data_IF_308504247756
#
_entry.id   IF_308504247756
#
_cell.length_a   1.000
_cell.length_b   1.000
_cell.length_c   1.000
_cell.angle_alpha   90.00
_cell.angle_beta   90.00
_cell.angle_gamma   90.00
#
_symmetry.space_group_name_H-M   'P 1'
#
loop_
_entity.id
_entity.type
_entity.pdbx_description
1 polymer ?
#
# COMPACT_ATOMS: atom_id res chain seq x y z
N UNK A 1 -25.61 69.74 0.42
CA UNK A 1 -24.60 70.48 1.19
C UNK A 1 -24.21 69.37 2.08
N UNK A 2 -23.08 68.93 2.57
CA UNK A 2 -21.69 68.68 2.14
C UNK A 2 -21.10 67.12 2.42
N UNK A 3 -20.80 66.60 1.72
CA UNK A 3 -18.97 66.27 0.73
C UNK A 3 -18.23 65.72 2.13
N UNK A 4 -18.20 64.96 1.98
CA UNK A 4 -16.82 63.77 1.58
C UNK A 4 -15.71 63.90 2.84
N UNK A 5 -14.99 62.87 3.69
CA UNK A 5 -13.79 62.35 3.48
C UNK A 5 -13.38 60.84 3.68
N UNK A 6 -12.04 60.77 2.71
CA UNK A 6 -11.76 59.36 2.58
C UNK A 6 -10.37 58.77 4.06
N UNK A 7 -10.96 58.17 4.61
CA UNK A 7 -9.36 57.34 5.57
C UNK A 7 -9.42 55.86 5.66
N UNK A 8 -8.84 54.87 5.19
CA UNK A 8 -7.30 55.22 4.79
C UNK A 8 -6.74 53.93 5.76
N UNK A 9 -6.94 52.49 5.72
CA UNK A 9 -6.48 51.62 6.88
C UNK A 9 -6.05 50.36 6.63
N UNK A 10 -5.17 50.16 5.20
CA UNK A 10 -4.37 48.73 5.12
C UNK A 10 -3.74 48.17 6.22
N UNK A 11 -4.59 46.93 6.73
CA UNK A 11 -3.63 46.34 7.76
C UNK A 11 -2.53 45.32 7.07
N UNK A 12 -1.51 45.45 6.47
CA UNK A 12 -0.70 44.82 5.88
C UNK A 12 0.01 43.60 7.11
N UNK A 13 -0.81 42.23 6.62
CA UNK A 13 -0.20 41.55 7.78
C UNK A 13 1.40 41.28 7.26
N UNK A 14 2.13 41.31 7.98
CA UNK A 14 3.48 40.77 7.32
C UNK A 14 4.07 39.10 8.16
N UNK A 15 4.04 38.27 6.94
CA UNK A 15 4.05 36.97 7.74
C UNK A 15 5.48 37.15 7.37
N UNK A 16 5.89 36.68 9.03
CA UNK A 16 7.02 36.22 9.22
C UNK A 16 7.24 34.95 9.15
N UNK A 17 8.26 34.67 7.58
CA UNK A 17 9.26 33.46 7.58
C UNK A 17 9.90 33.26 8.72
N UNK A 18 9.75 31.79 9.03
CA UNK A 18 10.59 31.02 9.75
C UNK A 18 9.66 30.12 11.18
N UNK A 19 8.34 30.23 11.23
CA UNK A 19 7.92 29.15 12.50
C UNK A 19 8.02 27.94 11.85
N UNK A 20 8.87 27.08 11.97
CA UNK A 20 8.95 25.61 11.75
C UNK A 20 7.40 24.90 11.88
N UNK A 21 6.88 24.50 10.31
CA UNK A 21 6.00 24.16 10.46
C UNK A 21 5.60 22.67 11.43
N UNK A 22 4.97 22.50 12.75
CA UNK A 22 4.95 21.71 13.78
C UNK A 22 4.95 20.18 13.19
N UNK A 23 6.05 19.76 13.26
CA UNK A 23 6.71 18.09 12.55
C UNK A 23 5.00 17.40 12.76
N UNK A 24 4.39 16.39 12.54
CA UNK A 24 3.24 15.62 12.73
C UNK A 24 3.94 15.16 14.07
N UNK A 25 2.54 15.49 14.97
CA UNK A 25 2.35 15.03 16.21
C UNK A 25 2.69 13.75 16.40
N UNK A 26 3.60 13.12 16.58
CA UNK A 26 3.93 11.95 17.34
C UNK A 26 3.26 11.83 18.48
N UNK A 27 1.49 11.57 18.70
CA UNK A 27 0.86 11.87 19.73
C UNK A 27 2.17 10.66 20.91
N UNK A 28 2.44 11.53 21.55
CA UNK A 28 3.53 11.30 22.68
C UNK A 28 2.49 10.31 23.39
N UNK A 29 2.98 8.89 23.44
CA UNK A 29 2.20 7.89 24.68
C UNK A 29 2.21 6.29 23.40
N UNK A 30 1.62 6.65 22.46
CA UNK A 30 1.29 5.85 21.87
C UNK A 30 2.15 4.99 20.67
N UNK A 31 2.24 3.58 20.54
CA UNK A 31 2.87 2.22 20.50
C UNK A 31 2.10 2.13 19.25
N UNK A 32 3.54 1.67 18.28
CA UNK A 32 2.49 1.19 16.69
C UNK A 32 2.86 -0.32 16.85
N UNK A 33 1.73 -1.09 16.99
CA UNK A 33 1.67 -2.54 17.15
C UNK A 33 0.52 -2.99 15.40
N UNK A 34 1.88 -4.29 14.83
CA UNK A 34 1.04 -4.89 13.87
C UNK A 34 0.18 -6.05 14.22
N UNK A 35 -0.40 -6.50 13.44
CA UNK A 35 -1.04 -7.97 13.77
C UNK A 35 -1.22 -8.51 12.12
N UNK A 36 -0.46 -9.37 12.04
CA UNK A 36 -0.25 -10.08 10.71
C UNK A 36 -0.87 -11.69 10.85
N UNK A 37 -1.56 -12.24 10.25
CA UNK A 37 -2.13 -14.08 10.35
C UNK A 37 -1.50 -14.31 8.54
N UNK A 38 -1.28 -14.93 8.92
CA UNK A 38 -0.62 -16.20 6.79
C UNK A 38 -0.91 -17.56 8.19
N UNK A 39 -0.80 -18.72 6.62
CA UNK A 39 -1.05 -19.85 6.70
C UNK A 39 -1.28 -20.68 5.31
N UNK A 40 -1.36 -21.59 5.15
CA UNK A 40 -2.01 -22.39 4.05
C UNK A 40 -3.95 -22.55 3.84
N UNK A 41 -4.14 -21.74 5.45
CA UNK A 41 -5.73 -22.01 5.15
C UNK A 41 -5.92 -20.44 4.09
N UNK A 42 -6.84 -20.74 3.12
CA UNK A 42 -7.31 -19.47 2.29
C UNK A 42 -7.94 -17.94 3.34
N UNK A 43 -8.21 -18.51 4.21
CA UNK A 43 -9.46 -17.68 5.01
C UNK A 43 -9.34 -17.86 6.70
N UNK A 44 -9.60 -17.28 7.43
CA UNK A 44 -9.56 -17.21 8.95
C UNK A 44 -10.45 -16.29 9.13
N UNK A 45 -11.43 -16.57 10.46
CA UNK A 45 -12.31 -16.19 11.51
C UNK A 45 -11.05 -15.27 12.20
N UNK A 46 -10.95 -13.86 12.33
CA UNK A 46 -10.26 -13.26 13.06
C UNK A 46 -10.82 -12.57 14.19
N UNK A 47 -10.04 -12.29 15.46
CA UNK A 47 -10.86 -11.62 16.26
C UNK A 47 -9.76 -10.80 16.64
N UNK A 48 -9.52 -9.73 17.39
CA UNK A 48 -8.11 -8.70 17.81
C UNK A 48 -8.80 -7.58 18.18
N UNK A 49 -7.36 -7.14 19.69
CA UNK A 49 -8.20 -5.85 19.80
C UNK A 49 -7.16 -4.86 19.07
N UNK A 50 -8.25 -3.40 19.73
CA UNK A 50 -7.69 -2.03 19.08
C UNK A 50 -7.85 -1.56 20.08
N UNK A 51 -7.64 -0.24 20.32
CA UNK A 51 -7.18 0.85 21.18
C UNK A 51 -8.39 0.85 21.56
N UNK A 52 -9.81 1.09 20.93
CA UNK A 52 -11.02 1.32 21.29
C UNK A 52 -11.97 -0.14 21.49
N UNK A 53 -11.82 -1.10 21.07
CA UNK A 53 -11.98 -2.23 21.70
C UNK A 53 -11.48 -4.01 21.01
N UNK A 54 -12.43 -4.73 21.03
CA UNK A 54 -12.55 -5.83 19.87
C UNK A 54 -13.28 -5.78 18.73
N UNK A 55 -12.14 -6.14 17.39
CA UNK A 55 -12.79 -6.41 16.40
C UNK A 55 -12.76 -7.77 16.01
N UNK A 56 -14.03 -8.54 15.33
CA UNK A 56 -14.08 -9.65 14.57
C UNK A 56 -14.80 -9.70 13.24
N UNK A 57 -13.68 -10.38 12.48
CA UNK A 57 -14.01 -10.55 11.28
C UNK A 57 -14.05 -12.01 10.66
N UNK A 58 -15.02 -12.46 10.22
CA UNK A 58 -15.27 -13.89 9.74
C UNK A 58 -15.30 -14.06 8.32
N UNK A 59 -14.45 -15.40 8.31
CA UNK A 59 -13.91 -15.62 6.84
C UNK A 59 -12.95 -14.64 5.90
N UNK A 60 -11.81 -13.59 6.86
CA UNK A 60 -10.75 -12.94 6.47
C UNK A 60 -10.09 -13.91 5.36
N UNK A 61 -9.79 -13.01 4.11
CA UNK A 61 -8.64 -13.71 3.35
C UNK A 61 -7.32 -13.94 4.05
N UNK A 62 -6.34 -14.78 3.88
CA UNK A 62 -4.94 -14.45 4.21
C UNK A 62 -4.02 -14.22 3.21
N UNK A 63 -3.18 -13.90 3.62
CA UNK A 63 -2.61 -13.07 4.50
C UNK A 63 -3.52 -11.95 4.94
N UNK A 64 -3.26 -12.10 6.14
CA UNK A 64 -3.91 -10.68 6.58
C UNK A 64 -2.70 -9.71 7.72
N UNK A 65 -3.29 -8.18 7.55
CA UNK A 65 -2.22 -7.13 8.32
C UNK A 65 -3.68 -6.42 8.16
N UNK A 66 -3.00 -5.60 10.01
CA UNK A 66 -3.58 -4.35 10.55
C UNK A 66 -2.62 -3.75 11.05
N UNK A 67 -2.64 -2.35 10.86
CA UNK A 67 -1.49 -1.67 11.90
C UNK A 67 -2.40 -1.19 12.76
N UNK A 68 -2.12 -0.95 14.09
CA UNK A 68 -3.14 -0.40 15.10
C UNK A 68 -1.94 0.35 16.49
N UNK A 69 -2.93 1.25 16.79
CA UNK A 69 -2.60 2.20 17.38
C UNK A 69 -2.73 2.34 19.34
N UNK A 70 -1.89 1.71 20.29
CA UNK A 70 -2.15 1.67 21.59
C UNK A 70 -1.37 2.53 22.70
N UNK A 71 -2.04 2.72 23.80
CA UNK A 71 -1.48 3.23 24.69
C UNK A 71 -0.12 2.24 25.31
N UNK A 72 0.88 2.59 26.16
CA UNK A 72 1.55 1.61 26.35
C UNK A 72 1.50 0.70 27.27
N UNK A 73 1.48 -0.51 27.62
CA UNK A 73 1.01 -1.22 28.64
C UNK A 73 -0.54 -2.00 27.82
N UNK A 74 -1.50 -1.40 27.44
CA UNK A 74 -2.57 -2.05 26.86
C UNK A 74 -1.76 -3.63 25.98
N UNK A 75 -3.01 -4.19 26.41
CA UNK A 75 -3.60 -6.17 26.34
C UNK A 75 -3.46 -5.83 24.85
N UNK A 76 -2.84 -7.02 24.51
CA UNK A 76 -2.91 -7.41 22.96
C UNK A 76 -3.31 -8.56 22.45
N UNK A 77 -4.09 -8.98 21.95
CA UNK A 77 -4.70 -10.24 21.62
C UNK A 77 -4.68 -10.43 20.34
N UNK A 78 -4.60 -10.92 19.28
CA UNK A 78 -4.72 -11.73 17.88
C UNK A 78 -5.01 -13.28 18.20
N UNK A 79 -6.50 -13.52 17.37
CA UNK A 79 -6.64 -14.87 17.04
C UNK A 79 -7.54 -15.25 15.72
N UNK A 80 -6.65 -16.49 15.17
CA UNK A 80 -7.15 -16.68 13.70
C UNK A 80 -7.50 -17.89 14.09
N UNK A 81 -8.50 -18.32 13.34
CA UNK A 81 -8.93 -19.49 13.24
C UNK A 81 -9.22 -19.81 11.76
N UNK A 82 -8.44 -20.97 10.90
CA UNK A 82 -8.43 -21.44 9.68
C UNK A 82 -9.25 -22.80 9.33
N UNK A 83 -9.16 -23.26 8.56
CA UNK A 83 -9.53 -24.67 7.76
C UNK A 83 -8.30 -25.36 7.57
N UNK A 84 -7.21 -24.37 7.30
CA UNK A 84 -5.63 -25.18 7.42
C UNK A 84 -4.85 -24.22 8.48
N UNK A 85 -3.51 -24.91 7.81
CA UNK A 85 -2.54 -24.19 9.16
C UNK A 85 -2.91 -22.53 9.24
N UNK A 86 -2.71 -21.88 10.59
CA UNK A 86 -2.29 -20.44 10.24
C UNK A 86 -1.22 -20.14 11.11
N UNK A 87 -0.83 -18.77 11.30
CA UNK A 87 0.27 -18.27 12.18
C UNK A 87 -0.04 -16.78 12.55
N UNK A 88 -0.52 -16.60 13.39
CA UNK A 88 -0.41 -15.08 14.45
C UNK A 88 0.92 -14.91 14.54
N UNK A 89 1.01 -13.41 13.99
CA UNK A 89 1.99 -12.55 14.29
C UNK A 89 2.10 -11.09 14.66
N UNK A 90 2.34 -10.80 15.99
CA UNK A 90 2.30 -9.37 17.07
C UNK A 90 3.33 -8.75 17.32
N UNK A 91 4.00 -7.65 15.94
CA UNK A 91 4.90 -6.53 16.26
C UNK A 91 4.56 -5.70 17.32
N UNK A 92 5.43 -4.98 18.11
CA UNK A 92 5.46 -3.71 18.32
C UNK A 92 6.73 -3.26 18.14
N UNK A 93 6.56 -1.71 17.73
CA UNK A 93 7.84 -1.03 16.88
C UNK A 93 8.76 -1.92 16.12
N UNK A 94 8.02 -3.12 15.09
CA UNK A 94 9.03 -3.80 14.68
C UNK A 94 8.87 -4.93 15.07
N UNK A 95 9.24 -5.13 16.50
CA UNK A 95 9.75 -6.17 16.83
C UNK A 95 8.81 -7.20 17.26
N UNK A 96 9.38 -8.56 17.16
CA UNK A 96 7.92 -9.75 17.07
C UNK A 96 8.07 -9.64 18.74
N UNK A 97 6.35 -9.50 19.23
CA UNK A 97 6.40 -10.07 20.59
C UNK A 97 5.72 -11.25 20.91
N UNK A 98 5.18 -11.62 19.94
CA UNK A 98 4.56 -12.72 20.04
C UNK A 98 4.63 -13.36 18.50
N UNK A 99 4.77 -15.08 18.95
CA UNK A 99 4.48 -15.80 17.14
C UNK A 99 3.89 -17.05 17.56
N UNK A 100 3.02 -17.51 17.15
CA UNK A 100 2.58 -18.74 17.46
C UNK A 100 1.31 -19.36 15.61
N UNK A 101 1.97 -20.31 15.83
CA UNK A 101 1.32 -21.32 14.71
C UNK A 101 0.63 -22.12 15.56
N UNK A 102 -0.96 -22.60 14.86
CA UNK A 102 -2.02 -23.19 15.50
C UNK A 102 -2.17 -24.35 14.71
N UNK A 103 -0.95 -25.02 14.08
CA UNK A 103 -0.80 -26.33 13.70
C UNK A 103 -1.71 -26.97 12.51
N UNK A 104 -2.30 -27.93 12.94
CA UNK A 104 -3.60 -28.68 12.17
C UNK A 104 -4.08 -28.45 12.95
N UNK A 105 -4.13 -28.24 14.17
CA UNK A 105 -6.06 -27.26 14.83
C UNK A 105 -6.46 -25.81 14.20
N UNK A 106 -5.64 -25.50 13.38
CA UNK A 106 -6.17 -24.21 12.37
C UNK A 106 -6.63 -23.37 13.87
N UNK A 107 -5.94 -23.07 14.71
CA UNK A 107 -6.55 -22.24 15.50
C UNK A 107 -4.96 -21.66 16.06
N UNK A 108 -4.70 -20.16 16.17
CA UNK A 108 -3.47 -19.56 16.39
C UNK A 108 -3.61 -18.60 17.63
N UNK A 109 -3.14 -18.33 18.28
CA UNK A 109 -3.38 -17.51 19.46
C UNK A 109 -2.02 -16.37 20.48
N UNK A 110 -2.12 -14.97 19.81
CA UNK A 110 -1.05 -14.17 19.95
C UNK A 110 -1.44 -13.09 20.92
N UNK A 111 -1.00 -13.26 22.26
CA UNK A 111 -1.17 -12.54 23.49
C UNK A 111 0.37 -11.37 23.42
N UNK A 112 -0.20 -9.66 24.52
CA UNK A 112 1.13 -9.58 24.62
C UNK A 112 0.77 -8.53 25.02
N UNK A 113 1.63 -6.96 25.41
CA UNK A 113 1.61 -5.72 26.41
C UNK A 113 2.27 -4.81 25.30
N UNK A 114 1.52 -3.84 25.13
CA UNK A 114 2.40 -2.91 24.09
C UNK A 114 3.14 -1.91 24.97
N UNK A 115 4.67 -1.90 24.45
CA UNK A 115 5.84 -1.82 24.63
C UNK A 115 6.35 -1.95 26.22
N UNK A 116 5.41 -3.25 26.16
CA UNK A 116 6.29 -3.68 27.86
C UNK A 116 6.21 -5.19 27.86
N UNK A 117 5.82 -5.91 26.05
CA UNK A 117 6.22 -7.32 25.94
C UNK A 117 7.55 -7.08 25.32
N UNK A 118 8.63 -8.15 25.79
CA UNK A 118 10.29 -8.13 25.38
C UNK A 118 9.79 -8.93 23.93
N UNK A 119 10.60 -8.12 22.80
CA UNK A 119 10.81 -9.11 21.56
C UNK A 119 11.23 -10.97 21.82
N UNK A 120 10.59 -11.63 21.19
CA UNK A 120 10.65 -12.71 21.16
C UNK A 120 12.19 -13.13 20.33
N UNK A 121 13.19 -13.54 21.21
CA UNK A 121 14.40 -13.76 20.68
C UNK A 121 14.56 -15.10 19.44
N UNK A 122 15.07 -14.93 18.64
CA UNK A 122 14.41 -16.10 17.31
C UNK A 122 13.51 -15.96 16.13
N UNK A 123 12.87 -15.24 16.59
CA UNK A 123 11.59 -15.12 16.18
C UNK A 123 11.79 -14.50 14.48
N UNK A 124 11.44 -14.58 13.48
CA UNK A 124 11.36 -14.69 12.30
C UNK A 124 9.92 -13.78 11.67
N UNK A 125 9.82 -12.69 11.34
CA UNK A 125 8.85 -11.75 10.74
C UNK A 125 8.74 -12.86 9.49
N UNK A 126 7.27 -12.92 9.56
CA UNK A 126 7.26 -13.89 8.45
C UNK A 126 7.05 -13.24 7.65
N UNK A 127 6.33 -14.10 6.20
CA UNK A 127 7.56 -13.64 5.24
C UNK A 127 6.70 -12.39 3.97
N UNK A 128 7.20 -11.23 4.80
CA UNK A 128 6.36 -9.94 4.21
C UNK A 128 7.43 -8.33 4.53
N UNK A 129 8.35 -8.97 4.34
CA UNK A 129 9.42 -7.52 4.64
C UNK A 129 11.24 -8.61 4.10
N UNK A 130 12.08 -7.65 4.09
CA UNK A 130 12.88 -7.50 3.15
C UNK A 130 13.76 -8.35 2.19
N UNK A 131 13.78 -9.79 3.05
CA UNK A 131 14.16 -10.97 2.29
C UNK A 131 14.02 -11.53 1.39
N UNK A 132 14.85 -10.93 0.08
CA UNK A 132 14.48 -12.04 -1.31
C UNK A 132 14.58 -13.07 -0.94
N UNK A 133 13.24 -13.66 -2.01
CA UNK A 133 13.33 -15.68 -1.93
C UNK A 133 14.01 -15.72 -3.21
N UNK A 134 14.44 -17.00 -3.25
CA UNK A 134 14.90 -17.54 -4.11
C UNK A 134 14.27 -17.55 -5.90
N UNK A 135 15.13 -17.06 -6.65
CA UNK A 135 14.39 -16.52 -7.74
C UNK A 135 14.47 -14.65 -8.07
N UNK A 136 14.14 -14.68 -6.72
CA UNK A 136 13.44 -13.42 -7.23
C UNK A 136 14.72 -12.09 -7.65
N UNK A 137 14.49 -11.16 -8.04
CA UNK A 137 15.04 -10.26 -9.14
C UNK A 137 14.62 -8.44 -8.71
N UNK A 138 15.72 -7.85 -7.77
CA UNK A 138 15.61 -6.52 -7.54
C UNK A 138 16.18 -5.75 -8.06
N UNK A 139 15.41 -4.78 -9.05
CA UNK A 139 16.81 -4.00 -9.80
C UNK A 139 17.37 -2.92 -8.78
N UNK A 140 19.14 -2.83 -9.05
CA UNK A 140 19.70 -1.92 -8.48
C UNK A 140 19.94 -1.02 -9.34
N UNK A 141 19.52 -1.18 -10.48
CA UNK A 141 20.26 0.12 -11.46
C UNK A 141 19.11 0.65 -12.20
N UNK A 142 19.06 1.94 -12.66
CA UNK A 142 17.75 2.15 -13.63
C UNK A 142 17.46 1.68 -15.05
N UNK A 143 15.90 1.00 -15.06
CA UNK A 143 16.21 0.48 -16.50
C UNK A 143 14.40 1.23 -16.51
N UNK A 144 14.27 1.85 -17.69
CA UNK A 144 13.49 2.52 -18.01
C UNK A 144 11.78 1.81 -18.36
N UNK A 145 10.94 1.95 -18.15
CA UNK A 145 9.25 1.15 -18.13
C UNK A 145 9.07 1.38 -19.96
N UNK A 146 9.14 0.18 -20.00
CA UNK A 146 9.34 -0.26 -21.64
C UNK A 146 8.14 0.44 -22.36
N UNK A 147 7.71 1.01 -23.62
CA UNK A 147 6.94 1.10 -24.14
C UNK A 147 5.77 -0.34 -24.59
N UNK A 148 4.74 -0.36 -23.95
CA UNK A 148 4.36 -1.61 -24.15
C UNK A 148 3.16 -1.93 -25.41
N UNK A 149 3.77 -2.80 -26.81
CA UNK A 149 3.13 -2.90 -27.90
C UNK A 149 1.72 -2.84 -28.11
N UNK A 150 0.87 -1.74 -28.87
CA UNK A 150 -0.59 -2.32 -28.66
C UNK A 150 -1.01 -1.09 -29.13
N UNK A 151 -2.76 -1.51 -28.62
CA UNK A 151 -2.91 0.15 -28.98
C UNK A 151 -4.02 -0.02 -27.32
N UNK A 152 -3.73 0.76 -26.76
CA UNK A 152 -4.25 1.19 -25.71
C UNK A 152 -5.62 1.38 -25.84
N UNK A 153 -6.69 1.26 -24.64
CA UNK A 153 -8.06 0.89 -24.59
C UNK A 153 -8.20 2.82 -24.79
N UNK A 154 -9.64 3.07 -25.03
CA UNK A 154 -9.94 4.33 -25.17
C UNK A 154 -9.91 5.17 -23.26
N UNK A 155 -9.98 6.44 -23.35
CA UNK A 155 -10.18 6.99 -22.45
C UNK A 155 -11.48 8.02 -22.33
N UNK A 156 -11.88 7.48 -21.18
CA UNK A 156 -13.55 7.93 -21.44
C UNK A 156 -13.71 9.31 -20.33
N UNK A 157 -12.46 9.90 -19.97
CA UNK A 157 -12.40 10.72 -18.99
C UNK A 157 -10.74 10.94 -18.02
N UNK A 158 -11.55 11.46 -16.84
CA UNK A 158 -9.99 11.90 -15.78
C UNK A 158 -10.94 11.14 -14.78
N UNK A 159 -9.78 10.45 -13.76
CA UNK A 159 -10.29 10.11 -12.39
C UNK A 159 -9.25 11.35 -11.36
N UNK A 160 -9.94 12.24 -10.74
CA UNK A 160 -9.57 12.92 -9.78
C UNK A 160 -9.50 12.54 -8.32
N UNK A 161 -8.42 11.92 -7.57
CA UNK A 161 -8.68 11.74 -6.37
C UNK A 161 -8.09 12.85 -5.63
N UNK A 162 -9.06 13.54 -4.88
CA UNK A 162 -8.53 14.51 -3.77
C UNK A 162 -7.76 14.22 -3.02
N UNK A 163 -7.95 13.26 -2.34
CA UNK A 163 -7.24 12.75 -0.93
C UNK A 163 -5.67 12.41 -1.52
N UNK A 164 -5.51 11.99 -2.75
CA UNK A 164 -4.20 11.93 -3.04
C UNK A 164 -3.54 12.90 -3.88
N UNK A 165 -4.10 14.30 -4.07
CA UNK A 165 -3.59 15.16 -4.85
C UNK A 165 -3.33 15.13 -6.11
N UNK A 166 -4.07 13.93 -7.10
CA UNK A 166 -3.60 13.13 -8.31
C UNK A 166 -4.49 13.23 -9.28
N UNK A 167 -5.03 13.27 -10.43
CA UNK A 167 -5.78 13.08 -11.59
C UNK A 167 -4.78 12.61 -12.45
N UNK A 168 -5.89 11.72 -13.15
CA UNK A 168 -4.99 10.65 -14.42
C UNK A 168 -6.77 10.22 -14.92
N UNK A 169 -5.38 9.87 -16.69
CA UNK A 169 -6.76 8.88 -17.34
C UNK A 169 -7.71 8.14 -17.05
N UNK A 170 -9.08 8.18 -16.96
CA UNK A 170 -9.87 6.90 -16.81
C UNK A 170 -10.09 6.85 -17.65
N UNK A 171 -9.76 4.75 -17.81
CA UNK A 171 -10.02 4.43 -19.00
C UNK A 171 -11.73 3.30 -19.49
N UNK A 172 -11.68 3.72 -20.54
CA UNK A 172 -13.24 3.04 -20.92
C UNK A 172 -12.57 1.60 -21.80
N UNK A 173 -13.66 1.43 -22.68
CA UNK A 173 -14.07 -0.10 -22.86
C UNK A 173 -14.43 -1.18 -21.91
N UNK A 174 -13.38 -2.00 -21.72
CA UNK A 174 -13.77 -3.58 -20.23
C UNK A 174 -13.66 -2.70 -18.83
N UNK A 175 -12.50 -1.66 -19.24
CA UNK A 175 -12.06 -0.62 -17.61
C UNK A 175 -13.62 -0.11 -17.40
N UNK A 176 -14.42 -0.81 -16.05
CA UNK A 176 -15.60 0.07 -15.18
C UNK A 176 -14.88 1.31 -14.92
N UNK A 177 -15.90 2.23 -15.32
CA UNK A 177 -16.02 3.76 -14.33
C UNK A 177 -15.25 3.67 -12.80
N UNK A 178 -14.37 4.46 -12.72
CA UNK A 178 -13.96 4.77 -11.41
C UNK A 178 -14.74 4.99 -10.51
N UNK A 179 -14.64 4.24 -9.19
CA UNK A 179 -14.99 4.06 -7.87
C UNK A 179 -14.15 4.45 -6.97
N UNK A 180 -15.01 5.39 -6.27
CA UNK A 180 -14.13 5.22 -4.85
C UNK A 180 -14.24 3.85 -4.16
N UNK A 181 -13.09 4.11 -3.38
CA UNK A 181 -12.70 2.34 -2.50
C UNK A 181 -12.90 3.23 -0.81
N UNK A 182 -12.70 1.97 0.01
CA UNK A 182 -12.16 2.35 1.53
C UNK A 182 -11.16 1.77 1.82
N UNK A 183 -9.92 3.21 1.82
CA UNK A 183 -8.51 3.53 2.10
C UNK A 183 -7.87 2.54 3.25
N UNK A 184 -8.63 2.07 4.44
CA UNK A 184 -9.03 0.93 5.45
C UNK A 184 -8.99 -0.22 5.33
N UNK A 185 -9.82 -0.46 4.37
CA UNK A 185 -10.07 -2.02 3.44
C UNK A 185 -9.31 -2.35 2.36
N UNK A 186 -9.15 -2.13 1.46
CA UNK A 186 -8.86 -1.57 0.22
C UNK A 186 -7.42 -1.21 0.04
N UNK A 187 -6.79 -0.33 0.79
CA UNK A 187 -5.17 0.29 0.81
C UNK A 187 -5.30 1.52 -0.43
N UNK A 188 -6.64 2.02 -1.04
CA UNK A 188 -6.53 3.39 -2.02
C UNK A 188 -7.99 3.90 -1.51
N UNK A 189 -7.87 5.05 -2.29
CA UNK A 189 -9.26 6.13 -2.36
C UNK A 189 -9.82 5.60 -3.46
N UNK A 190 -9.09 5.45 -4.70
CA UNK A 190 -9.92 5.13 -5.80
C UNK A 190 -9.60 3.92 -6.57
N UNK A 191 -10.41 3.51 -7.28
CA UNK A 191 -10.44 2.05 -8.03
C UNK A 191 -11.15 2.11 -9.36
N UNK A 192 -10.35 1.73 -10.64
CA UNK A 192 -10.96 1.29 -11.86
C UNK A 192 -10.62 -0.58 -12.16
N UNK A 193 -11.19 -0.84 -12.60
CA UNK A 193 -10.93 -2.77 -12.76
C UNK A 193 -12.25 -3.15 -13.78
N UNK A 194 -11.46 -4.73 -13.83
CA UNK A 194 -12.59 -5.44 -14.26
C UNK A 194 -11.88 -6.67 -13.87
N UNK A 195 -13.20 -8.08 -13.70
CA UNK A 195 -12.75 -8.87 -13.94
C UNK A 195 -12.34 -9.83 -14.44
N UNK A 196 -10.83 -10.83 -14.51
CA UNK A 196 -10.53 -11.63 -15.22
C UNK A 196 -11.07 -12.85 -15.12
N UNK A 197 -10.84 -13.38 -13.63
CA UNK A 197 -11.17 -14.59 -13.51
C UNK A 197 -11.61 -14.28 -12.28
N UNK A 198 -12.44 -15.48 -11.02
CA UNK A 198 -12.78 -15.54 -9.91
C UNK A 198 -11.81 -14.72 -8.83
N UNK A 199 -11.69 -13.98 -8.58
CA UNK A 199 -10.60 -13.58 -7.37
C UNK A 199 -9.51 -12.71 -8.50
N UNK A 200 -8.90 -12.68 -9.75
CA UNK A 200 -8.57 -12.24 -10.25
C UNK A 200 -9.14 -10.83 -11.39
N UNK A 201 -8.71 -9.92 -10.78
CA UNK A 201 -8.81 -8.60 -11.29
C UNK A 201 -8.03 -7.73 -11.93
N UNK A 202 -7.96 -7.25 -13.42
CA UNK A 202 -7.15 -6.15 -13.61
C UNK A 202 -7.67 -4.91 -13.22
N UNK A 203 -6.80 -3.67 -12.12
CA UNK A 203 -6.91 -2.84 -11.39
C UNK A 203 -6.48 -1.82 -11.42
N UNK A 204 -6.71 0.04 -11.91
CA UNK A 204 -5.96 0.80 -11.62
C UNK A 204 -6.17 1.41 -10.40
N UNK A 205 -5.59 2.03 -9.44
CA UNK A 205 -5.79 2.27 -8.17
C UNK A 205 -5.02 3.60 -7.43
N UNK A 206 -5.64 4.22 -6.86
CA UNK A 206 -4.69 5.59 -6.62
C UNK A 206 -5.00 6.05 -5.05
N UNK A 207 -3.73 6.64 -4.21
CA UNK A 207 -4.12 6.38 -3.04
C UNK A 207 -2.90 7.11 -2.15
N UNK A 208 -2.77 7.40 -1.35
CA UNK A 208 -1.46 8.07 -0.25
C UNK A 208 -0.88 7.37 0.22
N UNK A 209 0.43 7.01 0.77
CA UNK A 209 0.90 6.06 0.97
C UNK A 209 1.03 5.67 2.65
N UNK A 210 0.55 4.77 2.93
CA UNK A 210 -0.15 4.00 3.89
C UNK A 210 1.73 4.61 5.57
N UNK A 211 1.03 4.31 6.51
CA UNK A 211 2.12 4.99 7.96
C UNK A 211 3.10 3.76 7.52
N UNK A 212 2.80 2.62 7.72
CA UNK A 212 3.73 0.94 7.27
C UNK A 212 4.47 1.63 6.10
N UNK A 213 4.62 1.67 5.00
CA UNK A 213 5.07 2.55 4.13
C UNK A 213 6.07 3.39 4.33
N UNK A 214 5.66 4.27 5.27
CA UNK A 214 6.76 6.02 5.58
C UNK A 214 7.91 5.14 5.55
N UNK A 215 8.17 4.03 6.27
CA UNK A 215 9.50 3.91 7.08
C UNK A 215 10.33 3.62 6.01
N UNK A 216 10.26 3.51 4.70
CA UNK A 216 10.97 3.10 3.78
C UNK A 216 11.07 4.25 3.19
N UNK A 217 10.28 5.57 3.44
CA UNK A 217 10.61 6.71 2.60
C UNK A 217 11.55 7.92 3.51
N UNK A 218 12.65 7.46 2.80
CA UNK A 218 14.16 8.03 3.81
C UNK A 218 15.29 8.09 2.77
N UNK A 219 16.00 9.12 3.08
CA UNK A 219 17.22 9.45 2.42
C UNK A 219 17.18 9.70 0.76
N UNK A 220 17.85 9.83 -0.18
CA UNK A 220 17.87 10.37 -1.16
C UNK A 220 17.49 9.49 -2.58
N UNK A 221 17.31 8.48 -2.18
CA UNK A 221 16.53 7.20 -2.81
C UNK A 221 15.09 6.91 -2.13
N UNK A 222 14.67 7.66 -1.70
CA UNK A 222 13.20 7.46 -0.71
C UNK A 222 12.02 7.08 -1.68
N UNK A 223 11.86 7.68 -2.73
CA UNK A 223 10.79 7.62 -3.84
C UNK A 223 10.83 5.93 -4.42
N UNK A 224 11.81 5.59 -4.35
CA UNK A 224 12.63 4.41 -5.05
C UNK A 224 12.27 2.94 -4.07
N UNK A 225 12.85 3.69 -2.75
CA UNK A 225 12.40 2.62 -1.90
C UNK A 225 11.34 2.39 -1.58
N UNK A 226 10.21 3.55 -1.80
CA UNK A 226 8.95 3.44 -1.37
C UNK A 226 8.39 2.59 -2.36
N UNK A 227 8.13 2.83 -3.73
CA UNK A 227 7.66 2.25 -4.59
C UNK A 227 8.52 0.40 -4.04
N UNK A 228 9.69 0.44 -3.90
CA UNK A 228 9.70 -1.19 -3.75
C UNK A 228 9.33 -1.95 -3.00
N UNK A 229 9.55 -1.15 -1.14
CA UNK A 229 8.40 -1.47 -0.20
C UNK A 229 6.81 -1.77 -0.58
N UNK A 230 6.30 -0.95 -1.43
CA UNK A 230 4.93 -1.18 -1.94
C UNK A 230 4.60 -2.38 -3.05
N UNK A 231 5.16 -2.65 -3.43
CA UNK A 231 5.45 -3.67 -4.28
C UNK A 231 5.69 -5.31 -3.26
N UNK A 232 6.81 -5.04 -2.70
CA UNK A 232 7.26 -6.18 -1.89
C UNK A 232 5.82 -6.41 -1.00
N UNK A 233 5.24 -6.01 -0.37
CA UNK A 233 3.69 -5.52 0.50
C UNK A 233 2.69 -6.32 -0.39
N UNK A 234 2.74 -5.52 -1.71
CA UNK A 234 1.25 -6.12 -2.49
C UNK A 234 1.98 -7.49 -2.88
N UNK A 235 2.85 -7.74 -3.12
CA UNK A 235 3.20 -8.80 -3.23
C UNK A 235 2.52 -10.54 -2.22
N UNK A 236 3.49 -9.90 -1.00
CA UNK A 236 3.57 -10.58 0.14
C UNK A 236 1.57 -10.55 0.60
N UNK A 237 0.66 -9.90 0.47
CA UNK A 237 -0.72 -9.34 0.71
C UNK A 237 -1.25 -10.67 -0.59
N UNK A 238 -1.57 -9.89 -2.27
CA UNK A 238 -1.99 -10.37 -2.71
C UNK A 238 -1.98 -11.63 -3.38
N UNK A 239 -0.79 -12.33 -3.07
CA UNK A 239 -0.07 -13.79 -3.83
C UNK A 239 -0.18 -14.81 -2.73
N UNK A 240 0.12 -14.43 -1.39
CA UNK A 240 -0.33 -16.14 -0.42
C UNK A 240 1.71 -16.21 -0.02
N UNK A 241 2.56 -15.66 -0.86
CA UNK A 241 3.76 -16.21 -0.41
C UNK A 241 4.50 -17.25 -1.03
N UNK A 242 4.17 -17.72 -2.39
CA UNK A 242 4.92 -18.63 -2.93
C UNK A 242 4.94 -17.44 -4.12
N UNK A 243 4.55 -16.53 -4.67
CA UNK A 243 4.66 -15.29 -5.47
C UNK A 243 6.33 -15.22 -5.57
N UNK A 244 6.82 -15.21 -6.77
CA UNK A 244 8.43 -14.86 -6.65
C UNK A 244 8.40 -13.32 -7.89
N UNK A 245 9.15 -12.09 -7.69
CA UNK A 245 8.62 -11.17 -7.94
C UNK A 245 9.95 -10.89 -8.85
N UNK A 246 9.90 -10.56 -9.88
CA UNK A 246 10.74 -9.88 -10.95
C UNK A 246 10.53 -8.41 -11.51
N UNK A 247 11.82 -7.95 -10.60
CA UNK A 247 11.87 -6.36 -11.64
C UNK A 247 12.28 -6.09 -12.69
N UNK A 248 11.49 -5.26 -13.81
CA UNK A 248 11.17 -5.62 -15.29
C UNK A 248 11.86 -3.89 -15.17
N UNK A 249 11.41 -3.12 -14.75
CA UNK A 249 11.58 -1.53 -15.15
C UNK A 249 11.66 -0.66 -13.56
N UNK A 250 12.22 0.28 -13.67
CA UNK A 250 12.56 1.05 -12.15
C UNK A 250 13.45 2.21 -12.55
N UNK A 251 12.43 3.56 -12.74
CA UNK A 251 13.13 4.35 -12.70
C UNK A 251 12.81 6.09 -12.43
N UNK A 252 12.90 7.14 -11.83
CA UNK A 252 12.81 8.44 -11.75
C UNK A 252 11.53 8.88 -12.91
N UNK A 253 10.44 9.64 -12.55
CA UNK A 253 9.65 10.25 -13.02
C UNK A 253 9.56 11.96 -12.96
N UNK A 254 9.29 12.66 -13.42
CA UNK A 254 8.75 14.01 -12.77
C UNK A 254 7.08 14.35 -13.46
N UNK A 255 6.38 14.56 -12.97
CA UNK A 255 5.10 14.44 -12.60
C UNK A 255 4.15 15.89 -12.20
N UNK A 256 4.32 16.80 -13.00
CA UNK A 256 4.03 18.17 -13.27
C UNK A 256 5.07 19.02 -12.24
N UNK A 257 6.16 18.66 -12.74
CA UNK A 257 7.34 19.30 -12.05
C UNK A 257 7.56 18.36 -10.76
N UNK A 258 6.94 17.82 -10.00
CA UNK A 258 7.22 17.22 -8.65
C UNK A 258 7.85 15.76 -9.37
N UNK A 259 8.79 15.26 -8.33
CA UNK A 259 9.35 13.94 -8.12
C UNK A 259 9.25 12.77 -8.48
N UNK A 260 8.63 11.87 -9.42
CA UNK A 260 8.15 10.53 -8.83
C UNK A 260 9.47 9.30 -9.20
N UNK A 261 8.33 7.94 -8.65
CA UNK A 261 9.08 7.57 -9.09
C UNK A 261 8.60 6.39 -9.85
N UNK A 262 8.43 5.08 -10.93
CA UNK A 262 8.07 4.28 -11.17
C UNK A 262 8.92 2.59 -11.23
N UNK A 263 7.92 1.78 -10.76
CA UNK A 263 8.77 0.27 -10.47
C UNK A 263 7.64 -0.58 -11.77
N UNK A 264 7.99 -1.24 -11.95
CA UNK A 264 7.18 -2.78 -12.56
C UNK A 264 8.38 -3.94 -12.30
N UNK A 265 6.82 -4.62 -11.78
CA UNK A 265 7.17 -6.01 -11.51
C UNK A 265 6.80 -6.85 -12.07
N UNK A 266 7.07 -8.14 -12.71
CA UNK A 266 6.63 -9.31 -13.00
C UNK A 266 6.24 -10.05 -11.63
N UNK A 267 5.06 -10.36 -11.19
CA UNK A 267 4.79 -11.49 -10.15
C UNK A 267 4.54 -12.65 -10.76
N UNK A 268 5.44 -13.86 -10.79
CA UNK A 268 5.05 -15.16 -10.94
C UNK A 268 4.83 -16.14 -9.39
N UNK A 269 3.09 -16.83 -9.83
CA UNK A 269 2.78 -17.64 -8.88
C UNK A 269 1.89 -18.84 -9.03
N UNK A 270 2.00 -20.11 -8.44
CA UNK A 270 0.79 -20.71 -8.66
C UNK A 270 -0.47 -20.76 -8.09
N UNK A 271 -1.63 -20.88 -9.22
CA UNK A 271 -3.01 -20.68 -8.40
C UNK A 271 -3.71 -22.47 -8.92
N UNK A 272 -4.36 -22.58 -8.29
CA UNK A 272 -5.00 -24.39 -8.54
C UNK A 272 -3.69 -25.12 -9.48
N UNK A 273 -2.70 -24.99 -9.16
CA UNK A 273 -1.43 -25.51 -9.59
C UNK A 273 -1.25 -25.28 -11.04
N UNK A 274 -1.58 -23.81 -11.26
CA UNK A 274 -1.10 -23.68 -13.01
C UNK A 274 -0.66 -22.22 -12.73
N UNK A 275 0.81 -22.51 -13.43
CA UNK A 275 1.50 -20.70 -13.27
C UNK A 275 0.97 -19.79 -14.05
N UNK A 276 1.06 -18.65 -13.26
CA UNK A 276 -0.05 -17.50 -13.89
C UNK A 276 1.34 -16.44 -13.22
N UNK A 277 1.34 -15.50 -14.22
CA UNK A 277 1.64 -13.94 -14.09
C UNK A 277 0.66 -12.90 -14.19
N UNK A 278 1.16 -11.74 -13.18
CA UNK A 278 0.79 -10.52 -13.11
C UNK A 278 1.66 -9.57 -13.48
N UNK A 279 1.51 -8.24 -13.98
CA UNK A 279 2.42 -7.34 -14.26
C UNK A 279 1.99 -6.00 -13.18
N UNK A 280 2.53 -5.92 -11.84
CA UNK A 280 2.66 -5.10 -11.32
C UNK A 280 3.11 -3.85 -11.57
N UNK A 281 2.77 -2.46 -11.80
CA UNK A 281 3.49 -1.39 -12.01
C UNK A 281 2.74 -0.32 -10.01
N UNK A 282 3.78 0.01 -9.67
CA UNK A 282 3.68 1.25 -8.83
C UNK A 282 4.69 2.20 -9.40
N UNK A 283 3.74 3.57 -9.05
CA UNK A 283 4.00 5.17 -9.07
C UNK A 283 4.11 5.60 -7.76
N UNK A 284 5.03 5.93 -7.18
CA UNK A 284 4.58 7.41 -5.98
C UNK A 284 5.29 8.76 -6.75
N UNK A 285 4.64 9.25 -6.09
CA UNK A 285 4.67 11.11 -6.62
C UNK A 285 4.89 11.89 -5.54
N UNK A 286 6.26 11.90 -5.41
CA UNK A 286 5.74 13.45 -4.17
C UNK A 286 5.57 14.87 -4.28
N UNK A 287 4.12 14.67 -3.98
CA UNK A 287 3.22 15.58 -4.03
C UNK A 287 3.29 16.91 -3.46
N UNK A 288 4.51 17.42 -2.36
CA UNK A 288 4.82 18.14 -1.17
C UNK A 288 3.86 17.79 -0.04
N UNK A 289 2.90 16.82 -0.13
CA UNK A 289 2.35 16.52 1.14
C UNK A 289 2.76 15.60 1.82
N UNK A 290 2.41 15.49 3.02
CA UNK A 290 3.53 14.66 4.25
C UNK A 290 3.89 13.52 3.99
N UNK A 291 2.76 12.35 3.13
CA UNK A 291 3.07 11.46 2.57
C UNK A 291 2.77 10.88 1.22
N UNK A 292 3.19 10.67 0.41
CA UNK A 292 3.88 10.81 -1.36
C UNK A 292 1.95 9.81 -1.52
N UNK A 293 1.79 10.22 -2.77
CA UNK A 293 0.68 9.88 -3.33
C UNK A 293 1.13 8.92 -4.50
N UNK A 294 0.47 7.96 -4.73
CA UNK A 294 0.50 7.11 -5.62
C UNK A 294 -0.81 6.32 -6.35
N UNK A 295 -0.27 5.32 -8.16
CA UNK A 295 -1.22 5.14 -8.57
C UNK A 295 -0.49 3.44 -8.70
N UNK A 296 -1.50 2.47 -8.20
CA UNK A 296 -0.85 0.52 -8.35
C UNK A 296 -1.86 0.96 -10.12
N UNK A 297 -1.16 -0.01 -10.35
CA UNK A 297 -1.74 -0.91 -11.63
C UNK A 297 -1.35 -2.29 -11.50
N UNK A 298 -2.06 -3.38 -11.64
CA UNK A 298 -2.14 -4.58 -11.76
C UNK A 298 -2.64 -5.28 -13.17
N UNK A 299 -2.39 -5.57 -13.92
CA UNK A 299 -2.55 -6.38 -15.12
C UNK A 299 -2.28 -7.97 -15.75
N UNK A 300 -2.95 -8.91 -15.07
CA UNK A 300 -2.89 -10.29 -15.23
C UNK A 300 -2.30 -10.44 -16.82
N UNK A 301 -1.61 -11.46 -16.57
CA UNK A 301 -1.01 -12.27 -18.15
C UNK A 301 -2.10 -12.31 -19.25
N UNK A 302 -3.04 -13.42 -18.98
CA UNK A 302 -4.54 -13.70 -19.59
C UNK A 302 -4.91 -12.18 -20.49
N UNK A 303 -4.97 -10.87 -19.54
CA UNK A 303 -5.17 -9.53 -20.54
C UNK A 303 -4.06 -8.57 -20.61
N UNK A 304 -2.90 -9.16 -21.01
CA UNK A 304 -1.51 -8.36 -21.94
C UNK A 304 -1.76 -7.49 -22.61
N UNK A 305 -2.67 -7.78 -23.35
CA UNK A 305 -3.43 -6.72 -24.37
C UNK A 305 -3.51 -5.90 -23.77
N UNK A 306 -4.02 -5.15 -22.66
CA UNK A 306 -3.98 -3.88 -22.01
C UNK A 306 -3.09 -3.47 -21.32
N UNK A 307 -1.50 -3.75 -21.46
CA UNK A 307 -0.40 -3.36 -20.91
C UNK A 307 -0.52 -2.41 -21.52
N UNK A 308 -0.34 -1.51 -22.51
CA UNK A 308 -0.07 -0.42 -23.53
C UNK A 308 -1.04 1.08 -22.11
N UNK A 309 -2.31 0.45 -21.39
CA UNK A 309 -2.74 1.03 -20.98
C UNK A 309 -2.22 1.90 -19.78
N UNK A 310 -0.87 0.96 -18.91
CA UNK A 310 0.08 1.50 -18.22
C UNK A 310 0.49 2.65 -18.24
N UNK A 311 1.08 2.50 -19.93
CA UNK A 311 1.68 3.84 -20.65
C UNK A 311 0.49 5.28 -20.61
N UNK A 312 -0.17 5.01 -20.68
CA UNK A 312 -1.58 5.58 -21.02
C UNK A 312 -1.72 6.52 -19.40
N UNK A 313 -1.88 5.50 -18.70
CA UNK A 313 -1.97 6.27 -17.39
C UNK A 313 -0.86 6.84 -16.65
N UNK A 314 0.56 6.59 -16.58
CA UNK A 314 1.52 6.90 -16.54
C UNK A 314 1.51 8.67 -17.09
N UNK A 315 1.29 8.36 -18.28
CA UNK A 315 1.61 9.84 -19.21
C UNK A 315 0.91 10.93 -18.98
N UNK A 316 -0.31 10.58 -18.19
CA UNK A 316 -1.59 11.00 -17.90
C UNK A 316 -1.81 11.77 -16.73
N UNK A 317 -0.13 10.98 -15.96
CA UNK A 317 -0.74 11.70 -13.99
C UNK A 317 -0.41 13.25 -14.01
N UNK A 318 -1.24 13.85 -13.24
CA UNK A 318 -1.18 15.19 -12.59
C UNK A 318 -0.83 15.11 -11.10
N UNK A 319 0.03 16.34 -11.08
CA UNK A 319 -0.20 16.84 -9.49
C UNK A 319 -1.16 17.97 -9.21
N UNK A 320 -2.19 18.01 -8.52
CA UNK A 320 -3.57 18.87 -8.95
C UNK A 320 -3.63 19.76 -7.40
#
# INVERSE_FOLDING_TARGET
MVAAALAGGVTVWVQRDGEPTPAPVVTAGKIEVNYFVSGDSHDADLEYRTGNGTERHDATRLPFRTELWFEKGAALSLRAQGTGTVMCTVTVNDEVVAQVSGGKDGVALCTGQAGVTKALAGAVLPPGGPELRDGEVRLRTVVPIQRFPGRASPTDGRVTDKEAHLSYAELGGVWKASRRANPEVEGFNRTQGFPVESAWDAVIASGVAGSGLMKAYKGDDRLRALVSAALDERQSFDFQGSAIGRDVASQSLKISGHPGWVMARELRYTKDGEDRMTLLVFVAVDTGNPRPSFILMSIPEPEKRHWPDINTVIDSIRVD
#
